data_IF_639664385841
#
_entry.id   IF_639664385841
#
_cell.length_a   1.000
_cell.length_b   1.000
_cell.length_c   1.000
_cell.angle_alpha   90.00
_cell.angle_beta   90.00
_cell.angle_gamma   90.00
#
_symmetry.space_group_name_H-M   'P 1'
#
loop_
_entity.id
_entity.type
_entity.pdbx_description
1 polymer ?
#
# COMPACT_ATOMS: atom_id res chain seq x y z
N UNK A 1 -47.01 -4.95 -9.00
CA UNK A 1 -46.59 -4.38 -7.48
C UNK A 1 -45.30 -3.78 -7.88
N UNK A 2 -45.40 -2.37 -7.79
CA UNK A 2 -44.58 -1.76 -7.13
C UNK A 2 -43.77 -1.44 -5.85
N UNK A 3 -42.54 -1.58 -5.58
CA UNK A 3 -41.95 -1.66 -3.91
C UNK A 3 -42.01 0.10 -4.25
N UNK A 4 -42.12 0.74 -3.19
CA UNK A 4 -41.85 2.18 -2.91
C UNK A 4 -40.38 2.31 -2.77
N UNK A 5 -39.96 3.60 -3.71
CA UNK A 5 -38.73 3.99 -3.34
C UNK A 5 -38.34 4.39 -2.13
N UNK A 6 -36.95 4.08 -1.76
CA UNK A 6 -36.54 4.60 -0.43
C UNK A 6 -35.99 5.59 0.01
N UNK A 7 -37.05 6.88 0.12
CA UNK A 7 -36.59 8.25 0.44
C UNK A 7 -34.69 7.86 1.00
N UNK A 8 -34.25 8.54 0.56
CA UNK A 8 -32.50 8.96 1.46
C UNK A 8 -32.81 9.75 2.44
N UNK A 9 -32.98 9.56 4.06
CA UNK A 9 -32.88 10.82 4.95
C UNK A 9 -31.76 11.37 4.56
N UNK A 10 -31.72 12.64 4.45
CA UNK A 10 -30.44 13.20 4.57
C UNK A 10 -30.35 14.01 6.03
N UNK A 11 -29.17 12.97 6.89
CA UNK A 11 -29.24 13.89 8.18
C UNK A 11 -29.13 14.88 8.38
N UNK A 12 -28.49 15.96 7.75
CA UNK A 12 -27.31 16.80 8.01
C UNK A 12 -28.31 17.98 7.87
N UNK A 13 -29.55 17.32 7.34
CA UNK A 13 -31.02 18.37 7.42
C UNK A 13 -31.48 18.32 8.60
N UNK A 14 -31.94 17.45 8.86
CA UNK A 14 -32.34 16.71 10.02
C UNK A 14 -31.85 17.87 11.22
N UNK A 15 -30.55 17.12 11.27
CA UNK A 15 -29.47 17.73 12.26
C UNK A 15 -29.76 19.17 12.38
N UNK A 16 -29.64 19.67 10.90
CA UNK A 16 -29.78 21.37 10.90
C UNK A 16 -30.70 21.94 11.41
N UNK A 17 -32.23 21.29 11.58
CA UNK A 17 -33.72 22.00 12.23
C UNK A 17 -33.43 21.75 13.70
N UNK A 18 -32.91 20.68 14.68
CA UNK A 18 -32.86 20.66 15.95
C UNK A 18 -32.40 21.80 16.53
N UNK A 19 -32.93 22.26 17.42
CA UNK A 19 -32.69 23.00 18.44
C UNK A 19 -31.64 22.84 19.09
N UNK A 20 -30.64 23.82 19.20
CA UNK A 20 -29.12 23.60 20.31
C UNK A 20 -29.72 23.14 21.59
N UNK A 21 -30.30 23.52 22.26
CA UNK A 21 -31.08 22.18 23.27
C UNK A 21 -31.16 21.21 22.95
N UNK A 22 -31.52 20.67 22.06
CA UNK A 22 -31.62 19.18 21.36
C UNK A 22 -30.59 18.83 21.07
N UNK A 23 -29.73 19.07 20.18
CA UNK A 23 -28.39 18.91 19.51
C UNK A 23 -27.29 18.71 20.78
N UNK A 24 -27.57 19.52 22.16
CA UNK A 24 -26.72 19.56 23.25
C UNK A 24 -27.46 17.66 24.12
N UNK A 25 -28.50 17.36 24.06
CA UNK A 25 -29.04 16.43 24.99
C UNK A 25 -28.99 15.14 23.75
N UNK A 26 -28.95 15.55 22.53
CA UNK A 26 -28.60 13.93 21.90
C UNK A 26 -27.17 14.12 22.03
N UNK A 27 -26.00 15.03 21.45
CA UNK A 27 -24.94 14.72 21.75
C UNK A 27 -24.47 14.27 23.54
N UNK A 28 -25.05 14.57 24.66
CA UNK A 28 -25.06 13.86 26.14
C UNK A 28 -25.55 12.85 26.18
N UNK A 29 -26.68 12.63 25.21
CA UNK A 29 -27.17 10.90 25.49
C UNK A 29 -26.31 10.00 24.63
N UNK A 30 -25.33 10.34 23.49
CA UNK A 30 -24.44 9.54 22.69
C UNK A 30 -22.97 9.71 23.46
N UNK A 31 -22.52 10.24 24.31
CA UNK A 31 -21.42 10.58 24.77
C UNK A 31 -21.80 10.09 26.15
N UNK A 32 -22.61 9.71 27.24
CA UNK A 32 -23.01 9.10 28.25
C UNK A 32 -22.94 7.77 27.90
N UNK A 33 -23.49 7.22 26.95
CA UNK A 33 -24.12 6.06 26.66
C UNK A 33 -22.28 4.98 25.43
N UNK A 34 -21.60 5.82 24.88
CA UNK A 34 -20.34 5.37 24.88
C UNK A 34 -19.50 4.71 25.58
N UNK A 35 -19.82 4.93 27.38
CA UNK A 35 -18.92 4.96 27.94
C UNK A 35 -19.10 3.41 28.76
N UNK A 36 -20.41 2.42 28.15
CA UNK A 36 -20.90 1.92 28.93
C UNK A 36 -21.17 0.27 27.90
N UNK A 37 -20.60 -0.46 28.26
CA UNK A 37 -21.11 -2.18 27.05
C UNK A 37 -22.28 -2.85 27.45
N UNK A 38 -23.06 -1.87 27.39
CA UNK A 38 -24.45 -2.50 27.63
C UNK A 38 -25.85 -2.44 26.54
N UNK A 39 -26.48 -3.26 26.07
CA UNK A 39 -27.65 -3.47 25.28
C UNK A 39 -28.21 -1.61 24.56
N UNK A 40 -28.27 -2.15 23.39
CA UNK A 40 -29.06 -0.46 22.73
C UNK A 40 -30.69 -0.80 23.19
N UNK A 41 -30.74 0.43 24.00
CA UNK A 41 -32.54 0.30 23.96
C UNK A 41 -32.65 1.59 24.87
N UNK A 42 -33.09 2.51 23.91
CA UNK A 42 -33.48 3.64 24.65
C UNK A 42 -34.91 4.08 25.10
N UNK A 43 -35.22 4.08 26.43
CA UNK A 43 -36.78 3.77 26.87
C UNK A 43 -37.63 5.25 26.47
N UNK A 44 -38.30 5.40 25.51
CA UNK A 44 -39.21 6.19 25.36
C UNK A 44 -39.94 7.69 26.25
N UNK A 45 -39.53 7.30 27.86
CA UNK A 45 -40.12 7.83 29.20
C UNK A 45 -38.60 8.75 29.16
N UNK A 46 -37.47 8.82 29.09
CA UNK A 46 -36.17 9.74 29.06
C UNK A 46 -35.94 10.76 28.62
N UNK A 47 -36.78 10.81 27.74
CA UNK A 47 -37.09 12.27 26.25
C UNK A 47 -38.53 12.89 26.72
N UNK A 48 -38.66 14.13 27.50
CA UNK A 48 -39.56 14.85 27.56
C UNK A 48 -40.02 15.59 26.53
N UNK A 49 -39.92 15.23 25.51
CA UNK A 49 -40.76 15.80 23.82
C UNK A 49 -40.84 14.32 23.00
N UNK A 50 -41.30 13.44 23.62
CA UNK A 50 -41.61 11.70 22.89
C UNK A 50 -42.47 11.72 21.96
N UNK A 51 -43.51 12.59 22.05
CA UNK A 51 -44.68 13.05 21.32
C UNK A 51 -44.16 13.14 19.62
N UNK A 52 -43.35 14.90 19.64
CA UNK A 52 -42.31 15.25 18.19
C UNK A 52 -41.51 14.75 17.87
N UNK A 53 -40.87 13.46 18.56
CA UNK A 53 -39.27 12.70 18.14
C UNK A 53 -39.63 11.85 17.56
N UNK A 54 -40.64 11.61 16.50
CA UNK A 54 -40.43 9.83 15.70
C UNK A 54 -40.11 9.86 14.68
N UNK A 55 -39.46 10.85 13.83
CA UNK A 55 -38.44 11.28 13.21
C UNK A 55 -36.72 10.93 13.86
N UNK A 56 -36.66 11.04 15.08
CA UNK A 56 -35.45 10.46 15.62
C UNK A 56 -35.29 9.21 15.83
N UNK A 57 -36.78 8.81 16.47
CA UNK A 57 -36.93 7.47 16.60
C UNK A 57 -36.30 6.51 15.48
N UNK A 58 -36.95 6.87 14.02
CA UNK A 58 -37.00 6.18 12.98
C UNK A 58 -35.72 6.24 12.97
N UNK A 59 -34.41 7.36 12.82
CA UNK A 59 -33.06 7.51 12.77
C UNK A 59 -32.74 6.61 13.46
N UNK A 60 -32.59 6.41 15.03
CA UNK A 60 -31.69 5.26 15.81
C UNK A 60 -32.46 3.80 15.36
N UNK A 61 -33.64 3.85 15.52
CA UNK A 61 -34.28 2.51 14.91
C UNK A 61 -32.93 1.58 13.43
N UNK A 62 -32.90 3.04 12.00
CA UNK A 62 -31.95 2.83 10.68
C UNK A 62 -30.35 2.49 11.77
N UNK A 63 -30.31 2.97 12.29
CA UNK A 63 -28.86 3.32 12.73
C UNK A 63 -28.28 2.19 13.76
N UNK A 64 -29.56 1.44 14.26
CA UNK A 64 -29.40 0.40 15.10
C UNK A 64 -29.22 -1.18 14.26
N UNK A 65 -30.21 -1.06 12.98
CA UNK A 65 -30.20 -2.29 12.21
C UNK A 65 -28.71 -1.75 11.56
N UNK A 66 -28.29 -0.75 10.82
CA UNK A 66 -26.71 -0.55 10.03
C UNK A 66 -25.78 -0.92 10.89
N UNK A 67 -25.81 -1.02 12.67
CA UNK A 67 -24.64 -1.55 13.41
C UNK A 67 -24.90 -2.97 13.97
N UNK A 68 -26.13 -3.27 13.46
CA UNK A 68 -26.14 -4.90 13.52
C UNK A 68 -25.56 -5.87 12.33
N UNK A 69 -25.70 -5.08 11.27
CA UNK A 69 -25.63 -5.54 9.32
C UNK A 69 -23.84 -5.24 9.66
N UNK A 70 -23.35 -4.82 9.92
CA UNK A 70 -21.26 -4.04 10.78
C UNK A 70 -21.36 -5.47 11.16
N UNK A 71 -21.48 -5.29 12.42
CA UNK A 71 -21.38 -6.42 13.33
C UNK A 71 -21.04 -8.00 12.76
N UNK A 72 -22.32 -8.56 11.78
CA UNK A 72 -22.12 -9.43 11.19
C UNK A 72 -21.17 -9.52 10.07
N UNK A 73 -21.04 -8.25 9.18
CA UNK A 73 -19.97 -7.86 8.33
C UNK A 73 -18.80 -8.41 9.15
N UNK A 74 -18.73 -7.94 10.61
CA UNK A 74 -17.08 -8.06 11.44
C UNK A 74 -17.18 -9.58 11.65
N UNK A 75 -18.56 -10.13 11.96
CA UNK A 75 -17.47 -11.79 12.44
C UNK A 75 -17.49 -12.68 11.16
N UNK A 76 -18.67 -12.68 9.86
CA UNK A 76 -17.59 -13.33 8.64
C UNK A 76 -16.40 -13.20 8.59
N UNK A 77 -16.17 -11.95 8.56
CA UNK A 77 -14.25 -11.15 8.42
C UNK A 77 -13.70 -12.02 9.31
N UNK A 78 -13.83 -11.98 10.69
CA UNK A 78 -13.09 -12.70 11.17
C UNK A 78 -12.62 -14.24 11.15
N UNK A 79 -14.11 -14.93 10.17
CA UNK A 79 -14.33 -16.09 9.92
C UNK A 79 -13.01 -16.16 8.82
N UNK A 80 -13.36 -15.90 7.61
CA UNK A 80 -12.30 -15.56 6.77
C UNK A 80 -10.87 -15.25 6.88
N UNK A 81 -10.75 -14.53 8.16
CA UNK A 81 -8.97 -14.31 8.72
C UNK A 81 -8.84 -15.52 9.59
N UNK A 82 -9.40 -16.25 10.05
CA UNK A 82 -9.41 -18.14 10.82
C UNK A 82 -9.00 -18.63 9.74
N UNK A 83 -9.43 -18.75 8.35
CA UNK A 83 -9.51 -19.63 7.42
C UNK A 83 -8.28 -19.35 6.56
N UNK A 84 -7.88 -18.42 6.45
CA UNK A 84 -6.69 -17.86 5.78
C UNK A 84 -5.35 -18.16 6.53
N UNK A 85 -5.68 -18.20 8.04
CA UNK A 85 -4.01 -18.58 8.76
C UNK A 85 -4.37 -19.87 9.01
N UNK A 86 -5.23 -21.00 8.96
CA UNK A 86 -4.93 -22.08 8.40
C UNK A 86 -4.71 -22.10 7.52
N UNK A 87 -5.16 -22.02 6.45
CA UNK A 87 -4.40 -22.30 5.10
C UNK A 87 -2.79 -22.10 5.24
N UNK A 88 -2.54 -20.99 5.85
CA UNK A 88 -1.00 -20.12 5.81
C UNK A 88 -0.21 -21.39 6.53
N UNK A 89 -0.85 -21.73 7.70
CA UNK A 89 -0.29 -23.34 8.15
C UNK A 89 0.02 -23.79 7.23
N UNK A 90 -0.85 -24.56 7.18
CA UNK A 90 -0.80 -25.96 6.23
C UNK A 90 0.32 -25.77 4.92
N UNK A 91 0.20 -24.62 4.19
CA UNK A 91 1.50 -24.18 3.40
C UNK A 91 2.72 -24.08 3.58
N UNK A 92 2.93 -23.69 5.13
CA UNK A 92 4.16 -23.61 5.88
C UNK A 92 4.47 -25.21 6.29
N UNK A 93 3.72 -26.10 6.78
CA UNK A 93 4.22 -27.37 6.59
C UNK A 93 4.65 -27.90 5.42
N UNK A 94 3.69 -28.01 4.72
CA UNK A 94 3.92 -28.43 3.14
C UNK A 94 5.69 -27.94 2.63
N UNK A 95 5.60 -26.52 2.77
CA UNK A 95 7.60 -26.22 2.79
C UNK A 95 8.62 -27.20 3.27
N UNK A 96 8.43 -27.06 4.80
CA UNK A 96 8.98 -27.61 5.53
C UNK A 96 9.15 -29.76 5.47
N UNK A 97 8.21 -30.15 4.67
CA UNK A 97 8.13 -31.07 3.97
C UNK A 97 8.86 -31.36 2.70
N UNK A 98 8.70 -30.02 1.88
CA UNK A 98 9.91 -30.23 0.74
C UNK A 98 11.14 -30.08 1.36
N UNK A 99 11.95 -29.30 1.88
CA UNK A 99 13.10 -29.02 2.40
C UNK A 99 13.64 -30.52 2.95
N UNK A 100 12.87 -31.42 3.54
CA UNK A 100 13.02 -32.48 4.10
C UNK A 100 13.31 -33.41 2.55
N UNK A 101 12.92 -33.49 1.96
CA UNK A 101 12.68 -34.43 0.41
C UNK A 101 14.13 -33.73 -0.09
N UNK A 102 14.28 -32.74 -0.08
CA UNK A 102 15.08 -31.85 -0.59
C UNK A 102 16.82 -32.45 -0.67
N UNK A 103 16.87 -33.28 0.96
CA UNK A 103 18.18 -33.48 1.74
C UNK A 103 18.41 -34.93 1.49
N UNK A 104 17.76 -35.87 0.10
CA UNK A 104 18.37 -37.12 -0.01
C UNK A 104 19.78 -36.62 -0.50
N UNK A 105 20.19 -37.76 -0.81
CA UNK A 105 22.11 -38.20 -1.41
C UNK A 105 21.53 -38.62 -2.81
N UNK A 106 21.82 -38.04 -3.42
CA UNK A 106 22.04 -37.99 -5.70
C UNK A 106 23.06 -39.62 -5.52
N UNK A 107 22.60 -40.54 -6.35
CA UNK A 107 23.55 -41.15 -6.44
C UNK A 107 24.44 -41.30 -7.14
N UNK A 108 25.84 -41.46 -6.97
CA UNK A 108 26.72 -41.22 -7.52
C UNK A 108 27.28 -41.69 -9.12
N UNK A 109 27.53 -40.86 -10.40
CA UNK A 109 28.38 -41.43 -11.58
C UNK A 109 29.52 -41.33 -11.40
N UNK A 110 30.46 -42.93 -11.58
CA UNK A 110 31.62 -42.82 -11.94
C UNK A 110 31.93 -42.25 -13.49
N UNK A 111 32.99 -41.50 -13.53
CA UNK A 111 34.37 -41.30 -14.87
C UNK A 111 35.67 -40.67 -14.71
N UNK A 112 36.10 -41.90 -14.33
CA UNK A 112 37.91 -41.74 -14.73
C UNK A 112 38.26 -40.42 -14.66
N UNK A 113 39.77 -40.05 -14.18
CA UNK A 113 41.17 -39.86 -14.68
C UNK A 113 42.16 -40.21 -13.98
N UNK A 114 43.08 -40.45 -14.19
CA UNK A 114 44.27 -41.10 -13.40
C UNK A 114 45.42 -39.98 -13.18
N UNK A 115 46.42 -40.17 -12.60
CA UNK A 115 47.77 -40.14 -11.85
C UNK A 115 47.67 -39.01 -11.07
N UNK A 116 48.45 -39.11 -9.43
CA UNK A 116 49.72 -39.46 -9.35
C UNK A 116 49.86 -40.23 -7.95
N UNK A 117 51.00 -40.58 -7.71
CA UNK A 117 51.40 -41.33 -6.81
C UNK A 117 52.44 -40.62 -5.87
N UNK A 118 52.14 -40.86 -4.08
CA UNK A 118 53.17 -40.51 -3.12
C UNK A 118 52.74 -41.37 -1.65
N UNK A 119 53.29 -42.33 -1.34
CA UNK A 119 53.42 -42.82 -0.25
C UNK A 119 54.28 -42.15 0.85
N UNK A 120 53.97 -41.91 2.12
CA UNK A 120 53.77 -42.84 3.19
C UNK A 120 53.63 -41.79 4.50
N UNK A 121 52.87 -43.11 5.85
CA UNK A 121 52.52 -43.39 6.68
C UNK A 121 52.60 -42.83 8.10
N UNK A 122 51.22 -41.94 8.88
CA UNK A 122 51.33 -42.53 10.10
C UNK A 122 50.46 -42.21 11.05
N UNK A 123 49.42 -43.17 11.37
CA UNK A 123 48.88 -42.52 12.75
C UNK A 123 47.50 -41.98 12.99
N UNK A 124 46.58 -42.08 14.05
CA UNK A 124 45.34 -42.20 13.60
C UNK A 124 44.23 -41.32 14.33
N UNK A 125 43.11 -41.38 14.00
CA UNK A 125 41.64 -41.15 14.34
C UNK A 125 41.18 -40.52 15.52
N UNK A 126 40.80 -39.44 15.44
CA UNK A 126 39.64 -38.86 15.87
C UNK A 126 38.49 -38.45 15.73
N UNK A 127 37.36 -38.27 16.00
CA UNK A 127 35.82 -38.46 15.26
C UNK A 127 35.62 -37.00 15.50
N UNK A 128 34.76 -36.62 14.16
CA UNK A 128 34.47 -35.35 13.98
C UNK A 128 33.65 -34.87 14.87
N UNK A 129 33.47 -33.96 15.31
CA UNK A 129 32.16 -32.74 16.20
C UNK A 129 32.41 -31.82 15.44
N UNK A 130 31.63 -32.36 13.75
CA UNK A 130 30.98 -31.05 12.90
C UNK A 130 29.60 -31.22 13.52
N UNK A 131 28.95 -30.05 14.44
CA UNK A 131 27.79 -29.93 14.53
C UNK A 131 27.28 -28.21 15.44
N UNK A 132 28.52 -27.68 15.26
CA UNK A 132 28.75 -26.51 15.99
C UNK A 132 28.44 -24.88 15.10
N UNK A 133 29.12 -25.04 13.78
CA UNK A 133 29.42 -24.42 12.95
C UNK A 133 28.29 -23.34 12.38
N UNK A 134 26.58 -23.82 12.23
CA UNK A 134 25.81 -23.62 11.85
C UNK A 134 24.45 -22.63 12.72
N UNK A 135 24.59 -22.96 14.05
CA UNK A 135 24.28 -21.90 15.16
C UNK A 135 24.67 -21.08 15.48
N UNK A 136 26.07 -20.70 15.50
CA UNK A 136 27.00 -19.64 15.67
C UNK A 136 26.55 -18.23 14.75
N UNK A 137 26.43 -18.53 13.78
CA UNK A 137 25.66 -17.82 12.33
C UNK A 137 24.37 -17.10 12.64
N UNK A 138 23.54 -17.91 13.17
CA UNK A 138 22.13 -17.52 13.47
C UNK A 138 22.43 -16.47 14.77
N UNK A 139 22.91 -16.70 15.78
CA UNK A 139 23.01 -16.04 16.89
C UNK A 139 24.02 -14.83 16.67
N UNK A 140 24.95 -15.52 15.97
CA UNK A 140 25.73 -13.28 15.74
C UNK A 140 25.13 -12.69 14.85
N UNK A 141 24.27 -13.24 14.03
CA UNK A 141 22.90 -12.10 12.74
C UNK A 141 22.13 -11.63 13.56
N UNK A 142 21.47 -12.37 15.10
CA UNK A 142 20.52 -11.97 15.67
C UNK A 142 21.20 -10.84 16.34
N UNK A 143 22.52 -10.84 16.98
CA UNK A 143 23.25 -9.87 17.48
C UNK A 143 23.53 -8.77 16.93
N UNK A 144 23.90 -9.02 15.90
CA UNK A 144 23.84 -7.88 14.43
C UNK A 144 22.89 -7.26 14.51
N UNK A 145 21.66 -7.55 14.01
CA UNK A 145 20.14 -7.54 14.01
C UNK A 145 19.91 -6.34 15.19
N UNK A 146 20.28 -6.71 16.36
CA UNK A 146 19.54 -6.12 17.82
C UNK A 146 20.29 -4.69 17.68
N UNK A 147 21.41 -4.74 17.28
CA UNK A 147 22.37 -3.66 17.80
C UNK A 147 22.53 -2.84 16.30
N UNK A 148 21.86 -3.22 14.98
CA UNK A 148 21.51 -2.42 13.95
C UNK A 148 20.33 -1.73 14.03
N UNK A 149 19.14 -2.57 14.84
CA UNK A 149 18.35 -1.69 15.35
C UNK A 149 18.02 -0.49 16.41
N UNK A 150 19.30 -1.05 17.29
CA UNK A 150 19.16 -0.01 18.38
C UNK A 150 19.89 1.35 17.74
N UNK A 151 21.18 1.04 16.79
CA UNK A 151 21.34 1.98 16.18
C UNK A 151 20.84 2.91 15.45
N UNK A 152 19.80 2.46 14.91
CA UNK A 152 19.09 2.96 14.18
C UNK A 152 17.82 4.05 14.25
N UNK A 153 17.60 3.08 15.57
CA UNK A 153 16.50 3.81 16.48
C UNK A 153 16.95 4.97 17.16
N UNK A 154 18.65 4.94 17.64
CA UNK A 154 18.95 5.97 18.56
C UNK A 154 19.51 6.94 17.11
N UNK A 155 19.94 6.71 16.27
CA UNK A 155 20.25 7.72 15.25
C UNK A 155 19.14 8.53 14.53
N UNK A 156 17.71 7.89 14.75
CA UNK A 156 16.25 8.61 14.37
C UNK A 156 15.65 9.56 14.95
N UNK A 157 15.73 9.05 16.49
CA UNK A 157 15.62 9.92 17.55
C UNK A 157 16.25 11.17 17.47
N UNK A 158 17.67 10.84 17.31
CA UNK A 158 18.71 11.90 17.96
C UNK A 158 18.43 13.09 16.60
N UNK A 159 18.43 12.80 15.49
CA UNK A 159 17.75 13.76 14.47
C UNK A 159 16.50 14.58 14.23
N UNK A 160 15.73 13.55 15.35
CA UNK A 160 14.25 13.97 15.25
C UNK A 160 13.49 13.99 13.74
N UNK A 161 13.73 12.29 13.68
CA UNK A 161 12.92 11.74 12.14
C UNK A 161 11.99 10.80 12.85
N UNK A 162 11.01 11.10 12.77
CA UNK A 162 9.67 10.05 13.34
C UNK A 162 9.44 9.26 11.73
N UNK A 163 9.51 8.04 11.74
CA UNK A 163 9.14 7.31 10.31
C UNK A 163 7.78 7.01 10.71
N UNK A 164 7.20 6.78 11.51
CA UNK A 164 5.98 7.05 12.13
C UNK A 164 4.73 7.65 11.44
N UNK A 165 5.44 9.51 11.56
CA UNK A 165 4.61 10.09 10.69
C UNK A 165 4.82 10.19 9.39
N UNK A 166 4.04 9.30 9.00
CA UNK A 166 3.83 9.22 7.36
C UNK A 166 3.48 10.40 6.28
N UNK A 167 5.16 10.71 5.74
CA UNK A 167 5.53 11.60 4.92
C UNK A 167 6.32 12.43 5.08
N UNK A 168 6.60 12.44 6.48
CA UNK A 168 7.76 13.65 7.27
C UNK A 168 8.86 13.04 6.32
N UNK A 169 9.82 14.28 5.36
CA UNK A 169 11.05 14.26 4.90
C UNK A 169 11.97 14.36 5.84
N UNK A 170 13.03 13.72 5.54
CA UNK A 170 14.05 13.41 6.25
C UNK A 170 15.14 15.03 6.73
N UNK A 171 15.06 15.07 8.09
CA UNK A 171 16.17 15.92 8.51
C UNK A 171 17.32 16.88 7.90
N UNK A 172 17.36 18.18 7.66
CA UNK A 172 18.05 18.62 7.07
C UNK A 172 18.90 19.66 7.72
N UNK A 173 20.11 19.96 8.33
CA UNK A 173 20.91 21.19 8.10
C UNK A 173 20.36 22.51 7.27
N UNK A 174 19.37 22.87 7.34
CA UNK A 174 19.09 23.96 5.87
C UNK A 174 18.89 25.15 6.95
N UNK A 175 18.87 26.43 6.41
CA UNK A 175 18.69 27.92 6.78
C UNK A 175 17.19 28.10 6.38
N UNK A 176 16.48 27.37 5.50
CA UNK A 176 14.80 26.98 5.67
C UNK A 176 14.52 26.50 6.66
N UNK A 177 13.53 26.85 8.02
CA UNK A 177 13.05 26.28 9.07
C UNK A 177 12.37 24.77 8.37
N UNK A 178 11.74 24.81 7.20
CA UNK A 178 10.82 24.05 7.04
C UNK A 178 10.82 22.42 6.96
N UNK A 179 12.67 22.16 7.28
CA UNK A 179 12.42 20.62 7.48
C UNK A 179 13.66 20.24 8.72
N UNK A 180 13.16 21.24 9.68
CA UNK A 180 13.84 20.73 11.14
C UNK A 180 12.94 21.02 11.65
N UNK A 181 12.88 19.85 12.72
CA UNK A 181 11.97 19.16 14.21
C UNK A 181 12.21 20.27 14.96
N UNK A 182 10.93 20.75 15.07
CA UNK A 182 10.76 21.16 16.65
C UNK A 182 10.85 20.85 17.47
N UNK A 183 11.75 20.83 18.26
CA UNK A 183 12.11 20.13 19.88
C UNK A 183 10.58 20.86 20.63
N UNK A 184 10.60 20.00 21.88
CA UNK A 184 9.62 20.18 22.73
C UNK A 184 9.99 21.14 23.57
N UNK A 185 8.92 22.19 23.97
CA UNK A 185 9.85 23.40 24.76
C UNK A 185 10.30 23.05 26.61
N UNK A 186 11.74 23.02 26.27
CA UNK A 186 12.44 22.56 27.54
C UNK A 186 13.72 21.54 27.28
N UNK A 187 13.68 20.37 25.87
CA UNK A 187 14.72 19.63 25.29
C UNK A 187 15.09 20.52 24.51
N UNK A 188 16.61 19.43 24.55
CA UNK A 188 18.13 19.27 23.81
C UNK A 188 17.49 19.73 22.03
N UNK A 189 17.83 20.33 21.37
CA UNK A 189 17.25 20.86 20.30
C UNK A 189 18.08 19.49 19.49
N UNK A 190 17.55 18.77 18.64
CA UNK A 190 17.75 17.79 17.57
C UNK A 190 18.88 18.16 17.15
N UNK A 191 20.04 17.26 16.35
CA UNK A 191 21.02 17.40 15.97
C UNK A 191 20.66 16.63 14.38
N UNK A 192 20.90 17.76 13.92
CA UNK A 192 20.36 17.89 12.07
C UNK A 192 21.46 17.77 11.50
N UNK A 193 21.56 16.26 10.43
CA UNK A 193 22.67 16.24 10.06
C UNK A 193 23.02 16.59 8.52
N UNK A 194 24.30 16.90 7.92
CA UNK A 194 24.69 18.21 7.15
C UNK A 194 24.97 16.67 5.78
N UNK A 195 23.93 17.20 5.04
CA UNK A 195 23.66 15.74 3.62
C UNK A 195 24.64 16.48 2.93
N UNK A 196 25.01 17.51 2.81
CA UNK A 196 25.42 18.31 1.50
C UNK A 196 27.49 17.44 2.04
N UNK A 197 27.91 16.63 3.05
CA UNK A 197 29.02 16.71 3.41
C UNK A 197 28.68 14.99 2.75
N UNK A 198 30.25 14.79 2.34
CA UNK A 198 30.45 13.08 1.32
C UNK A 198 30.75 12.48 2.70
N UNK A 199 30.95 13.04 3.65
CA UNK A 199 31.72 12.34 4.81
C UNK A 199 31.18 12.41 6.23
N UNK A 200 30.31 11.57 6.70
CA UNK A 200 29.89 11.42 8.25
C UNK A 200 30.67 11.52 9.10
N UNK A 201 32.20 11.11 8.80
CA UNK A 201 33.13 11.55 9.91
C UNK A 201 33.36 13.06 9.63
N UNK A 202 32.94 13.90 9.27
CA UNK A 202 33.19 15.53 9.51
C UNK A 202 32.01 16.23 10.60
N UNK A 203 32.43 17.66 11.21
CA UNK A 203 31.55 18.59 11.65
C UNK A 203 30.32 17.50 12.39
N UNK A 204 29.36 17.92 12.35
CA UNK A 204 28.48 18.11 13.19
C UNK A 204 27.67 16.10 12.93
N UNK A 205 27.98 15.70 11.80
CA UNK A 205 27.79 14.40 11.57
C UNK A 205 28.45 13.47 12.21
N UNK A 206 29.84 14.27 12.53
CA UNK A 206 30.77 13.25 13.49
C UNK A 206 30.04 13.07 15.22
N UNK A 207 29.13 14.65 15.53
CA UNK A 207 28.77 14.51 16.53
C UNK A 207 27.65 13.67 16.95
N UNK A 208 26.76 13.47 15.91
CA UNK A 208 25.73 12.80 15.84
C UNK A 208 25.99 11.26 15.68
N UNK A 209 26.98 11.02 14.88
CA UNK A 209 27.33 9.09 15.01
C UNK A 209 28.08 9.30 16.57
N UNK A 210 28.88 9.83 17.17
CA UNK A 210 29.36 9.71 18.19
C UNK A 210 28.46 9.34 19.40
N UNK A 211 27.51 10.47 19.57
CA UNK A 211 26.51 10.48 20.68
C UNK A 211 25.24 9.26 20.23
N UNK A 212 25.29 8.64 18.84
CA UNK A 212 24.68 7.22 18.29
C UNK A 212 25.60 6.17 19.16
N UNK A 213 26.25 5.89 18.95
CA UNK A 213 27.66 5.32 19.51
C UNK A 213 27.53 5.11 21.04
N UNK A 214 27.30 5.87 21.54
CA UNK A 214 28.13 6.25 23.29
C UNK A 214 26.67 5.86 23.91
N UNK A 215 25.32 6.29 22.95
CA UNK A 215 23.95 6.38 24.18
C UNK A 215 23.51 4.34 23.77
N UNK A 216 24.13 3.62 22.65
CA UNK A 216 24.07 2.32 22.51
C UNK A 216 25.32 1.58 23.58
N UNK A 217 25.40 2.52 23.91
CA UNK A 217 26.51 1.69 25.00
C UNK A 217 26.52 1.28 26.02
N UNK A 218 25.57 2.86 26.38
CA UNK A 218 25.48 2.84 27.68
C UNK A 218 24.25 2.20 27.87
N UNK A 219 23.04 1.91 26.81
CA UNK A 219 21.76 1.16 27.01
C UNK A 219 22.22 -0.03 27.13
N UNK A 220 23.68 -1.04 26.49
CA UNK A 220 24.25 -2.17 26.80
C UNK A 220 24.35 -2.06 28.12
N UNK A 221 24.64 -1.37 29.08
CA UNK A 221 25.42 -1.37 29.96
C UNK A 221 24.39 -1.74 31.03
N UNK A 222 23.41 -1.35 30.78
CA UNK A 222 22.26 -1.33 31.58
C UNK A 222 20.85 -2.66 31.21
N UNK A 223 20.60 -2.71 29.62
CA UNK A 223 20.08 -4.01 29.10
C UNK A 223 20.46 -4.84 28.79
N UNK A 224 21.60 -5.25 29.06
CA UNK A 224 22.29 -6.21 28.43
C UNK A 224 22.17 -6.51 26.97
N UNK A 225 22.09 -5.52 26.14
CA UNK A 225 22.04 -6.09 24.65
C UNK A 225 22.34 -6.96 24.01
N UNK A 226 23.61 -7.46 24.06
CA UNK A 226 24.37 -8.26 23.68
C UNK A 226 24.83 -9.62 24.60
N UNK A 227 25.00 -10.23 24.41
CA UNK A 227 25.76 -11.89 25.29
C UNK A 227 27.34 -11.31 25.43
N UNK A 228 27.65 -12.56 26.77
CA UNK A 228 29.00 -12.01 27.00
C UNK A 228 29.92 -12.39 26.16
N UNK A 229 29.72 -14.16 25.45
CA UNK A 229 30.40 -14.15 24.24
C UNK A 229 30.52 -12.93 22.60
N UNK A 230 29.69 -11.52 22.79
CA UNK A 230 30.04 -10.85 21.82
C UNK A 230 29.88 -9.76 22.09
N UNK A 231 30.31 -9.12 23.30
CA UNK A 231 30.62 -8.18 24.01
C UNK A 231 31.89 -7.45 23.18
N UNK A 232 32.64 -7.89 22.13
CA UNK A 232 33.42 -7.02 21.07
C UNK A 232 32.78 -6.20 20.17
N UNK A 233 31.30 -6.82 19.45
CA UNK A 233 30.25 -6.13 19.22
C UNK A 233 29.98 -4.82 19.61
N UNK A 234 30.02 -4.42 21.07
CA UNK A 234 29.62 -3.51 21.56
C UNK A 234 30.85 -2.06 21.59
N UNK A 235 32.06 -2.51 20.93
CA UNK A 235 33.10 -1.50 21.07
C UNK A 235 32.93 -0.97 19.95
N UNK A 236 33.23 0.92 20.74
CA UNK A 236 33.40 1.52 19.71
C UNK A 236 33.53 1.71 18.24
N UNK A 237 34.13 0.50 17.81
CA UNK A 237 34.98 0.59 16.57
C UNK A 237 33.59 -0.57 15.54
N UNK A 238 33.53 -0.83 16.39
CA UNK A 238 32.62 -2.55 15.72
C UNK A 238 31.18 -1.50 15.52
N UNK A 239 30.38 -0.71 16.44
CA UNK A 239 29.40 -0.14 16.03
C UNK A 239 29.43 0.99 14.94
N UNK A 240 30.59 1.78 15.32
CA UNK A 240 30.82 3.12 14.23
C UNK A 240 30.99 2.34 13.05
N UNK A 241 31.67 1.22 12.52
CA UNK A 241 30.92 0.40 11.56
C UNK A 241 29.52 0.19 10.78
N UNK A 242 29.18 -0.52 12.06
CA UNK A 242 27.85 -0.64 11.80
C UNK A 242 26.89 0.39 11.02
N UNK A 243 26.97 1.78 11.91
CA UNK A 243 26.55 3.21 11.96
C UNK A 243 26.82 3.85 10.20
N UNK A 244 28.25 2.76 10.04
CA UNK A 244 28.32 4.05 8.32
C UNK A 244 27.28 3.36 7.46
N UNK A 245 27.34 1.78 7.66
CA UNK A 245 25.87 0.98 6.35
C UNK A 245 24.37 1.80 6.67
N UNK A 246 24.25 2.14 8.62
CA UNK A 246 23.15 2.95 8.85
C UNK A 246 23.02 3.90 7.82
N UNK A 247 24.21 5.11 8.23
CA UNK A 247 24.12 6.06 7.49
C UNK A 247 23.87 6.41 5.81
N UNK A 248 24.86 5.54 5.15
CA UNK A 248 24.92 5.09 4.00
C UNK A 248 23.34 5.15 3.03
N UNK A 249 22.67 4.18 3.76
CA UNK A 249 21.03 3.88 3.48
C UNK A 249 19.83 5.45 3.69
N UNK A 250 20.53 6.18 5.02
CA UNK A 250 19.43 7.27 5.36
C UNK A 250 20.01 7.92 4.05
N UNK A 251 21.54 8.54 3.61
CA UNK A 251 22.10 9.28 2.62
C UNK A 251 21.28 9.61 1.54
N UNK A 252 21.10 7.61 1.03
CA UNK A 252 20.76 7.47 -0.06
C UNK A 252 18.73 7.97 -0.29
N UNK A 253 18.41 7.41 1.01
CA UNK A 253 16.47 8.29 1.09
C UNK A 253 16.82 9.68 0.81
N UNK A 254 17.34 10.33 1.61
CA UNK A 254 17.48 11.93 1.74
C UNK A 254 17.46 12.72 0.18
N UNK A 255 18.63 11.64 -0.34
CA UNK A 255 19.17 11.87 -2.24
C UNK A 255 17.84 12.02 -2.72
N UNK A 256 17.31 10.52 -2.47
CA UNK A 256 16.21 10.35 -3.30
C UNK A 256 14.85 11.11 -2.91
N UNK A 257 14.92 11.88 -1.73
CA UNK A 257 13.39 12.57 -1.28
C UNK A 257 13.45 14.16 -1.48
N UNK A 258 14.84 14.32 -1.91
CA UNK A 258 15.71 16.12 -2.31
C UNK A 258 16.15 16.33 -3.41
N UNK A 259 15.65 15.28 -4.02
CA UNK A 259 16.56 15.42 -5.67
C UNK A 259 15.64 15.59 -6.72
N UNK A 260 14.99 16.83 -6.64
CA UNK A 260 13.42 17.22 -7.72
C UNK A 260 13.99 16.97 -9.02
N UNK A 261 14.98 16.81 -9.76
CA UNK A 261 15.24 15.79 -10.86
C UNK A 261 14.71 14.44 -10.77
N UNK A 262 15.33 13.75 -9.69
CA UNK A 262 15.16 11.99 -9.71
C UNK A 262 13.32 12.28 -9.31
N UNK A 263 12.95 12.54 -8.56
CA UNK A 263 11.73 12.42 -8.12
C UNK A 263 10.36 12.26 -9.27
N UNK A 264 10.80 13.94 -10.35
CA UNK A 264 10.18 14.13 -11.35
C UNK A 264 9.98 13.05 -12.35
N UNK A 265 11.59 12.00 -12.17
CA UNK A 265 11.59 10.75 -13.72
C UNK A 265 10.63 10.01 -12.44
N UNK A 266 11.23 9.62 -11.04
CA UNK A 266 10.10 8.21 -10.72
C UNK A 266 8.88 8.85 -10.81
N UNK A 267 8.62 10.26 -10.71
CA UNK A 267 6.58 10.29 -10.57
C UNK A 267 6.62 9.78 -12.31
N UNK A 268 7.02 10.06 -12.99
CA UNK A 268 7.17 10.19 -14.83
C UNK A 268 7.20 8.71 -14.68
N UNK A 269 7.98 8.29 -14.92
CA UNK A 269 8.21 6.47 -14.78
C UNK A 269 7.06 5.85 -14.25
N UNK A 270 6.66 6.13 -12.89
CA UNK A 270 5.36 5.70 -12.39
C UNK A 270 4.07 6.09 -13.29
N UNK A 271 3.99 6.88 -14.12
CA UNK A 271 2.94 7.49 -14.69
C UNK A 271 2.93 7.01 -15.97
N UNK A 272 4.04 6.70 -15.96
CA UNK A 272 4.08 5.43 -17.49
C UNK A 272 4.16 3.86 -17.31
N UNK A 273 4.50 4.08 -16.46
CA UNK A 273 3.93 2.62 -16.16
C UNK A 273 2.60 2.34 -15.39
N UNK A 274 1.48 3.01 -14.72
CA UNK A 274 0.18 2.95 -14.70
C UNK A 274 -0.54 3.14 -16.25
N UNK A 275 0.26 4.18 -16.95
CA UNK A 275 -0.57 4.02 -18.14
C UNK A 275 -0.23 3.14 -19.10
N UNK A 276 0.92 2.22 -19.04
CA UNK A 276 1.09 0.96 -19.78
C UNK A 276 0.13 -0.22 -19.14
N UNK A 277 0.06 0.09 -17.74
CA UNK A 277 -0.59 -1.43 -17.50
C UNK A 277 -2.44 -1.93 -17.75
N UNK A 278 -2.84 -0.05 -17.80
CA UNK A 278 -4.32 0.39 -17.93
C UNK A 278 -4.47 0.33 -19.54
N UNK A 279 -3.72 0.42 -20.48
CA UNK A 279 -3.57 -0.11 -21.78
C UNK A 279 -3.85 -1.38 -22.10
N UNK A 280 -2.70 -2.32 -21.58
CA UNK A 280 -2.74 -3.46 -21.64
C UNK A 280 -4.12 -4.15 -20.83
N UNK A 281 -4.63 -3.58 -20.50
CA UNK A 281 -6.07 -4.12 -19.56
C UNK A 281 -6.89 -3.68 -20.93
N UNK A 282 -7.04 -2.76 -21.20
CA UNK A 282 -8.01 -2.11 -22.27
C UNK A 282 -7.55 -3.12 -23.57
N UNK A 283 -6.45 -3.57 -23.63
CA UNK A 283 -6.44 -4.81 -25.34
C UNK A 283 -7.01 -5.36 -24.65
N UNK A 284 -6.77 -6.29 -23.72
CA UNK A 284 -7.61 -7.63 -23.22
C UNK A 284 -9.16 -7.55 -23.79
N UNK A 285 -9.78 -6.37 -22.56
CA UNK A 285 -10.89 -6.68 -22.62
C UNK A 285 -11.79 -5.93 -23.99
N UNK A 286 -11.01 -4.95 -25.06
CA UNK A 286 -11.49 -5.08 -26.75
C UNK A 286 -11.09 -6.04 -27.25
N UNK A 287 -10.28 -6.95 -26.86
CA UNK A 287 -9.88 -8.04 -27.76
C UNK A 287 -10.94 -9.27 -26.88
N UNK A 288 -11.25 -10.03 -25.65
CA UNK A 288 -12.44 -9.98 -25.11
C UNK A 288 -13.59 -9.99 -25.50
N UNK A 289 -13.69 -8.32 -25.54
CA UNK A 289 -15.42 -7.79 -26.40
C UNK A 289 -15.12 -8.27 -28.29
N UNK A 290 -14.19 -8.31 -28.96
CA UNK A 290 -14.25 -8.80 -30.62
C UNK A 290 -14.88 -10.01 -29.66
N UNK A 291 -14.13 -11.13 -29.42
CA UNK A 291 -14.51 -12.58 -29.18
C UNK A 291 -15.92 -12.66 -29.14
N UNK A 292 -16.57 -11.77 -27.93
CA UNK A 292 -17.77 -11.92 -27.87
C UNK A 292 -19.10 -11.35 -28.63
N UNK A 293 -18.53 -10.23 -29.47
CA UNK A 293 -19.26 -9.75 -30.73
C UNK A 293 -19.26 -10.89 -31.74
N UNK A 294 -18.03 -11.67 -32.12
CA UNK A 294 -17.99 -12.44 -33.19
C UNK A 294 -18.67 -13.82 -33.08
N UNK A 295 -18.68 -14.30 -31.43
CA UNK A 295 -20.13 -15.01 -31.16
C UNK A 295 -21.35 -14.66 -31.48
N UNK A 296 -21.62 -13.58 -30.95
CA UNK A 296 -23.11 -13.29 -31.41
C UNK A 296 -23.83 -13.30 -33.04
N UNK A 297 -22.24 -12.92 -33.71
CA UNK A 297 -22.72 -13.09 -35.18
C UNK A 297 -22.52 -14.41 -35.60
N UNK A 298 -22.18 -15.23 -34.93
CA UNK A 298 -22.08 -16.63 -35.38
C UNK A 298 -20.59 -17.25 -35.96
N UNK A 299 -19.86 -16.67 -35.65
CA UNK A 299 -18.44 -17.16 -35.80
C UNK A 299 -17.77 -18.08 -34.93
N UNK A 300 -17.70 -19.17 -36.21
CA UNK A 300 -16.89 -20.51 -35.55
C UNK A 300 -16.02 -20.44 -34.40
N UNK A 301 -16.10 -21.15 -33.37
CA UNK A 301 -15.44 -21.09 -31.82
C UNK A 301 -14.11 -21.05 -32.41
N UNK A 302 -13.57 -21.86 -33.19
CA UNK A 302 -12.33 -21.90 -33.43
C UNK A 302 -11.27 -20.96 -34.43
N UNK A 303 -12.24 -19.84 -35.10
CA UNK A 303 -12.04 -19.04 -35.31
C UNK A 303 -11.85 -17.90 -34.76
N UNK A 304 -12.77 -17.72 -33.62
CA UNK A 304 -12.98 -16.62 -32.90
C UNK A 304 -11.76 -15.32 -32.40
N UNK A 305 -10.99 -15.92 -31.18
CA UNK A 305 -9.73 -15.90 -31.73
C UNK A 305 -9.02 -15.13 -32.42
N UNK A 306 -8.42 -15.80 -33.58
CA UNK A 306 -7.93 -15.18 -34.89
C UNK A 306 -8.49 -14.10 -35.03
N UNK A 307 -9.98 -14.05 -35.23
CA UNK A 307 -10.55 -12.82 -35.30
C UNK A 307 -10.67 -11.65 -34.76
N UNK A 308 -10.54 -11.69 -33.37
CA UNK A 308 -10.21 -10.60 -32.64
C UNK A 308 -8.88 -10.12 -32.33
N UNK A 309 -8.13 -10.62 -32.65
CA UNK A 309 -6.48 -10.30 -33.25
C UNK A 309 -6.46 -9.80 -34.20
N UNK A 310 -7.53 -9.74 -35.51
CA UNK A 310 -7.49 -8.92 -36.68
C UNK A 310 -7.93 -7.83 -36.81
N UNK A 311 -8.93 -7.74 -35.85
CA UNK A 311 -9.74 -6.56 -35.89
C UNK A 311 -9.49 -5.50 -34.13
N UNK A 312 -8.58 -6.39 -33.36
CA UNK A 312 -7.65 -5.55 -31.99
C UNK A 312 -6.52 -5.47 -32.34
N UNK A 313 -5.61 -4.27 -32.11
CA UNK A 313 -4.43 -3.83 -31.82
C UNK A 313 -4.15 -3.39 -30.48
N UNK A 314 -3.06 -3.54 -30.01
CA UNK A 314 -2.90 -2.70 -28.84
C UNK A 314 -2.65 -1.28 -28.66
N UNK A 315 -2.04 -0.44 -30.44
CA UNK A 315 -1.92 1.08 -30.47
C UNK A 315 -3.69 1.31 -30.73
N UNK A 316 -4.83 0.97 -30.58
CA UNK A 316 -5.99 1.34 -30.80
C UNK A 316 -6.86 1.44 -29.95
N UNK A 317 -6.79 0.43 -28.59
CA UNK A 317 -7.30 0.61 -27.07
C UNK A 317 -7.79 2.03 -26.81
N UNK A 318 -6.76 2.90 -27.37
CA UNK A 318 -6.54 4.19 -26.58
C UNK A 318 -5.70 4.47 -25.38
N UNK A 319 -5.59 5.75 -24.09
CA UNK A 319 -5.32 6.04 -22.93
C UNK A 319 -6.15 6.22 -22.01
N UNK A 320 -6.10 5.53 -21.05
CA UNK A 320 -6.79 5.96 -19.80
C UNK A 320 -5.94 7.07 -18.67
N UNK A 321 -6.95 7.85 -18.51
CA UNK A 321 -5.99 9.24 -17.70
C UNK A 321 -6.75 9.16 -16.25
N UNK A 322 -6.16 9.05 -15.37
CA UNK A 322 -6.71 9.09 -13.97
C UNK A 322 -6.73 10.52 -13.89
N UNK A 323 -7.20 10.51 -12.26
CA UNK A 323 -7.34 12.22 -10.93
C UNK A 323 -5.21 11.69 -11.17
N UNK A 324 -4.80 11.32 -10.65
CA UNK A 324 -3.18 11.65 -10.28
C UNK A 324 -2.16 11.12 -11.84
N UNK A 325 -2.92 11.01 -12.69
CA UNK A 325 -1.85 11.44 -13.84
C UNK A 325 -2.17 12.88 -14.54
N UNK A 326 -3.00 14.06 -14.13
CA UNK A 326 -3.04 15.12 -14.16
C UNK A 326 -1.25 16.20 -13.39
N UNK A 327 -0.77 16.73 -14.51
CA UNK A 327 0.82 17.46 -14.32
C UNK A 327 0.32 18.49 -13.19
N UNK A 328 -0.41 18.97 -12.65
CA UNK A 328 -0.91 19.86 -11.83
C UNK A 328 -1.72 20.33 -11.12
N UNK A 329 -2.06 20.48 -9.79
CA UNK A 329 -3.43 20.59 -8.69
C UNK A 329 -4.32 21.19 -9.85
N UNK A 330 -4.34 22.29 -10.58
CA UNK A 330 -5.10 23.34 -11.11
C UNK A 330 -6.15 22.24 -12.41
N UNK A 331 -4.99 21.61 -12.97
CA UNK A 331 -5.37 20.32 -13.89
C UNK A 331 -6.41 19.57 -13.80
N UNK A 332 -5.75 18.90 -12.14
CA UNK A 332 -6.76 17.94 -11.16
C UNK A 332 -8.27 18.98 -11.16
N UNK A 333 -8.46 19.46 -10.56
CA UNK A 333 -9.42 20.26 -10.16
C UNK A 333 -10.75 20.23 -11.49
N UNK A 334 -9.76 20.77 -12.64
CA UNK A 334 -10.57 21.61 -13.78
C UNK A 334 -11.31 19.52 -14.36
N UNK A 335 -10.15 19.00 -14.70
CA UNK A 335 -10.86 17.31 -15.14
C UNK A 335 -11.70 16.75 -14.39
N UNK A 336 -11.36 17.01 -12.92
CA UNK A 336 -12.48 16.58 -11.98
C UNK A 336 -13.99 16.83 -12.22
N UNK A 337 -14.31 18.34 -12.30
CA UNK A 337 -15.70 18.93 -12.55
C UNK A 337 -15.65 18.58 -14.18
N UNK A 338 -15.25 18.23 -15.16
CA UNK A 338 -15.19 17.85 -16.35
C UNK A 338 -16.26 16.56 -16.12
N UNK A 339 -15.39 15.63 -15.81
CA UNK A 339 -15.95 14.05 -15.30
C UNK A 339 -17.14 14.32 -14.42
N UNK A 340 -17.18 15.29 -13.63
CA UNK A 340 -18.29 15.19 -12.77
C UNK A 340 -19.91 15.52 -13.59
N UNK A 341 -19.31 16.58 -14.88
CA UNK A 341 -20.52 17.60 -15.54
C UNK A 341 -20.71 16.24 -16.55
N UNK A 342 -19.93 15.24 -17.02
CA UNK A 342 -20.02 14.34 -18.10
C UNK A 342 -21.51 13.57 -18.31
N UNK A 343 -21.99 13.46 -16.83
CA UNK A 343 -23.48 12.51 -16.67
C UNK A 343 -23.31 11.39 -16.61
N UNK A 344 -22.01 10.52 -16.96
CA UNK A 344 -21.21 9.61 -16.63
C UNK A 344 -21.06 8.79 -15.65
N UNK A 345 -20.56 9.71 -14.43
CA UNK A 345 -20.12 9.45 -12.87
C UNK A 345 -21.57 9.20 -12.53
N UNK A 346 -21.65 8.46 -11.20
CA UNK A 346 -22.51 7.92 -10.51
C UNK A 346 -22.53 8.77 -9.09
N UNK A 347 -23.29 9.16 -8.26
CA UNK A 347 -23.49 9.89 -7.17
C UNK A 347 -22.48 9.49 -6.49
N UNK A 348 -22.32 8.17 -5.76
CA UNK A 348 -21.06 7.54 -5.31
C UNK A 348 -19.77 7.45 -5.72
N UNK A 349 -19.83 7.10 -7.41
CA UNK A 349 -18.31 7.58 -7.80
C UNK A 349 -17.79 9.12 -7.82
N UNK A 350 -19.11 10.17 -7.93
CA UNK A 350 -18.62 11.41 -7.31
C UNK A 350 -17.83 11.84 -6.18
N UNK A 351 -18.06 11.45 -5.40
CA UNK A 351 -17.19 11.53 -3.89
C UNK A 351 -15.98 10.94 -3.85
N UNK A 352 -15.27 9.80 -4.89
CA UNK A 352 -13.98 9.53 -5.51
C UNK A 352 -13.22 9.18 -6.57
N UNK A 353 -12.72 10.20 -6.73
CA UNK A 353 -12.14 10.75 -8.16
C UNK A 353 -10.97 9.78 -8.26
N UNK A 354 -10.57 8.69 -7.49
CA UNK A 354 -9.63 7.38 -7.49
C UNK A 354 -10.63 6.26 -8.59
N UNK A 355 -11.72 6.34 -8.25
CA UNK A 355 -12.66 5.37 -9.29
C UNK A 355 -12.90 5.62 -10.13
N UNK A 356 -12.68 6.94 -10.93
CA UNK A 356 -12.88 7.07 -12.61
C UNK A 356 -11.44 7.67 -13.32
N UNK A 357 -12.12 7.29 -14.79
CA UNK A 357 -10.91 7.33 -15.50
C UNK A 357 -11.42 8.15 -16.81
N UNK A 358 -10.99 9.18 -17.12
CA UNK A 358 -10.75 9.44 -18.63
C UNK A 358 -10.65 8.02 -19.64
N UNK A 359 -11.69 8.08 -20.80
CA UNK A 359 -10.70 7.22 -21.68
C UNK A 359 -10.84 8.32 -23.19
N UNK A 360 -9.34 8.25 -23.63
CA UNK A 360 -8.98 8.91 -24.52
C UNK A 360 -8.57 8.09 -25.91
N UNK A 361 -9.24 8.63 -27.30
CA UNK A 361 -8.89 8.22 -28.64
C UNK A 361 -7.34 8.33 -28.52
N UNK A 362 -7.10 7.47 -29.40
CA UNK A 362 -5.46 7.75 -29.92
C UNK A 362 -5.50 8.72 -30.82
N UNK A 363 -4.93 9.60 -30.92
CA UNK A 363 -4.65 10.87 -31.79
C UNK A 363 -4.38 10.90 -33.58
N UNK A 364 -4.29 8.99 -33.52
CA UNK A 364 -4.49 9.13 -35.30
C UNK A 364 -5.59 8.13 -35.66
N UNK A 365 -6.11 7.96 -34.85
CA UNK A 365 -7.67 7.17 -34.79
C UNK A 365 -8.83 8.16 -35.57
N UNK A 366 -9.46 7.73 -36.46
CA UNK A 366 -10.70 8.52 -36.37
C UNK A 366 -11.67 8.02 -34.85
N UNK A 367 -12.51 9.56 -35.02
CA UNK A 367 -13.93 9.16 -33.90
C UNK A 367 -14.92 8.31 -34.04
N UNK A 368 -15.05 7.58 -35.39
CA UNK A 368 -15.70 6.77 -35.79
C UNK A 368 -15.58 5.56 -35.68
N UNK A 369 -14.20 5.06 -35.97
CA UNK A 369 -13.61 4.36 -35.63
C UNK A 369 -13.18 4.04 -34.29
N UNK A 370 -12.67 4.99 -33.34
CA UNK A 370 -12.95 4.73 -32.40
C UNK A 370 -13.96 4.86 -31.40
N UNK A 371 -15.10 5.27 -31.91
CA UNK A 371 -16.66 4.52 -31.55
C UNK A 371 -16.83 3.11 -31.28
N UNK A 372 -16.49 2.24 -32.48
CA UNK A 372 -16.27 0.40 -32.76
C UNK A 372 -15.60 0.30 -31.84
N UNK A 373 -14.38 0.79 -31.69
CA UNK A 373 -13.33 -0.05 -30.56
C UNK A 373 -13.70 0.04 -28.91
N UNK A 374 -14.86 1.33 -28.69
CA UNK A 374 -15.08 1.10 -27.77
C UNK A 374 -16.30 0.11 -27.23
N UNK A 375 -16.95 0.33 -28.33
CA UNK A 375 -18.19 -0.85 -27.99
C UNK A 375 -17.98 -2.44 -27.66
N UNK A 376 -16.22 -2.54 -27.96
CA UNK A 376 -15.74 -4.44 -27.53
C UNK A 376 -15.66 -4.29 -26.11
N UNK A 377 -15.07 -2.71 -25.11
CA UNK A 377 -14.75 -2.75 -24.32
C UNK A 377 -16.26 -2.52 -23.91
N UNK A 378 -17.71 -2.03 -24.54
CA UNK A 378 -18.48 -1.90 -23.56
C UNK A 378 -19.38 -3.57 -23.61
N UNK A 379 -19.02 -4.05 -24.47
CA UNK A 379 -19.72 -5.15 -24.90
C UNK A 379 -19.09 -6.12 -23.71
N UNK A 380 -17.58 -6.04 -23.32
CA UNK A 380 -16.99 -7.33 -22.35
C UNK A 380 -17.55 -6.95 -21.04
N UNK A 381 -17.60 -5.21 -20.61
CA UNK A 381 -18.31 -4.41 -19.63
C UNK A 381 -19.87 -4.81 -18.91
N UNK A 382 -20.69 -5.21 -20.19
CA UNK A 382 -21.85 -5.78 -19.98
C UNK A 382 -21.63 -7.29 -19.65
N UNK A 383 -21.02 -7.69 -20.29
CA UNK A 383 -20.65 -9.68 -20.21
C UNK A 383 -20.52 -9.78 -18.70
N UNK A 384 -19.22 -8.73 -18.04
CA UNK A 384 -19.14 -9.15 -16.56
C UNK A 384 -20.06 -8.37 -15.72
N UNK A 385 -20.86 -7.87 -16.05
CA UNK A 385 -21.87 -7.51 -15.00
C UNK A 385 -22.94 -8.44 -15.28
N UNK A 386 -23.58 -8.94 -16.52
CA UNK A 386 -24.23 -9.88 -16.36
C UNK A 386 -23.83 -11.21 -15.52
N UNK A 387 -22.40 -11.68 -16.10
CA UNK A 387 -22.04 -13.25 -16.14
C UNK A 387 -20.58 -12.62 -15.00
N UNK A 388 -20.59 -12.63 -14.08
CA UNK A 388 -19.28 -12.13 -13.00
C UNK A 388 -18.84 -13.36 -12.56
N UNK A 389 -17.58 -13.45 -13.23
CA UNK A 389 -16.90 -14.74 -13.54
C UNK A 389 -16.21 -14.64 -12.14
N UNK A 390 -15.76 -13.30 -11.15
CA UNK A 390 -14.92 -13.32 -10.23
C UNK A 390 -15.97 -12.39 -9.13
N UNK A 391 -16.75 -13.23 -7.91
CA UNK A 391 -16.75 -12.44 -6.98
C UNK A 391 -16.13 -11.16 -5.80
N UNK A 392 -15.10 -10.69 -6.68
CA UNK A 392 -14.14 -9.67 -6.19
C UNK A 392 -14.65 -8.53 -5.37
N UNK A 393 -14.49 -8.06 -4.53
CA UNK A 393 -15.08 -6.53 -3.86
C UNK A 393 -14.45 -5.30 -4.86
N UNK A 394 -14.10 -5.56 -5.64
CA UNK A 394 -13.71 -4.63 -6.65
C UNK A 394 -14.90 -3.40 -6.77
N UNK A 395 -14.72 -2.14 -6.58
CA UNK A 395 -15.38 -1.02 -6.73
C UNK A 395 -15.68 -1.41 -8.58
N UNK A 396 -16.92 -0.85 -9.37
CA UNK A 396 -17.05 -1.57 -10.24
C UNK A 396 -16.39 0.63 -10.85
N UNK A 397 -14.90 0.27 -11.57
CA UNK A 397 -13.95 1.57 -12.13
C UNK A 397 -14.95 2.33 -13.26
N UNK A 398 -15.33 3.68 -12.99
CA UNK A 398 -15.77 4.11 -14.50
C UNK A 398 -14.82 4.59 -15.03
N UNK A 399 -15.12 4.69 -16.38
CA UNK A 399 -14.44 4.66 -17.29
C UNK A 399 -15.28 5.90 -18.40
N UNK A 400 -15.02 7.49 -18.51
CA UNK A 400 -15.65 8.53 -18.85
C UNK A 400 -15.29 8.96 -20.35
N UNK A 401 -15.81 8.79 -21.29
CA UNK A 401 -15.38 9.74 -22.69
C UNK A 401 -16.06 11.41 -22.39
N UNK A 402 -14.83 11.85 -22.48
CA UNK A 402 -15.15 13.09 -22.14
C UNK A 402 -15.12 13.59 -23.93
N UNK A 403 -15.41 13.03 -24.97
CA UNK A 403 -14.78 13.11 -25.96
C UNK A 403 -13.57 13.72 -26.48
N UNK A 404 -14.27 13.63 -27.92
CA UNK A 404 -12.06 14.58 -28.60
C UNK A 404 -11.71 15.82 -28.06
N UNK A 405 -10.71 15.04 -27.31
CA UNK A 405 -10.21 16.17 -26.61
C UNK A 405 -9.62 17.46 -27.02
N UNK A 406 -10.07 18.50 -26.35
CA UNK A 406 -9.91 20.20 -26.37
C UNK A 406 -8.22 20.19 -26.89
N UNK A 407 -7.48 20.88 -27.76
CA UNK A 407 -5.99 20.09 -28.12
C UNK A 407 -5.64 21.09 -27.03
N UNK A 408 -4.63 20.61 -25.86
CA UNK A 408 -4.34 20.96 -25.19
C UNK A 408 -2.97 20.98 -25.99
N UNK A 409 -3.16 22.80 -25.84
CA UNK A 409 -2.01 24.03 -26.34
C UNK A 409 -1.04 23.27 -25.96
N UNK A 410 -0.21 22.47 -26.73
CA UNK A 410 1.52 22.31 -26.45
C UNK A 410 2.32 23.48 -26.44
N UNK A 411 2.58 23.64 -24.69
CA UNK A 411 3.80 24.54 -24.74
C UNK A 411 5.21 23.38 -24.47
#
# INVERSE_FOLDING_TARGET
MALPQQDSINIDQIIGKLSKANCLALVKAILTRGSANEQWSISSNELSCADDCSELWGLVDKLQAEVEDLKSSLTELKEDQNDLRNQLVTASERLDTMEVTKSAPAPTKTSCCKCCQGSDPDLPSLLPTKKAKGQLMKEEAAVHDCLYKHLRATLLCLIGYDAHVTGAPMPRKNKDARYSPEASTGSAPFLLPDWGTSLWTEGENFTIVNQTVHLVQELNMHEDLVPAPYEEWVSHAALKDLLHTIWGKFKQQFDAEHNPSQKALRDKWALEGHLSEHCKTQYSWASMGACLQALQQGVPEDNVEQFAFKIVDESWVGEEWGWDDQLDDSLHDAWWQTMCNSGQLSSVQKHDHKCAFELRAPTFMSNNFWKICKTFILIKKEADITNPTCRGKHVITAHVDLGPAMPQLHI
#
